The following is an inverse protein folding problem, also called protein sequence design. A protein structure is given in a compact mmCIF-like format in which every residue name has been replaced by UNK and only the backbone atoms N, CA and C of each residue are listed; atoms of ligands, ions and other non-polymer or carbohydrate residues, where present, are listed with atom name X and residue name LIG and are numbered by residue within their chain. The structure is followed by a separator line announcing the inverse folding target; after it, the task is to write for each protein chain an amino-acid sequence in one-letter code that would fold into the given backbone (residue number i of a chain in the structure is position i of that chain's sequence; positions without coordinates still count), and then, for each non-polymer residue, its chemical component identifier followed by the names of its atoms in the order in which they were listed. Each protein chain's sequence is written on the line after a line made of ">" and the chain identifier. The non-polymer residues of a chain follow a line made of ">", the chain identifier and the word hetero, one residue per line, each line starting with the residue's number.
data_IF_214385957353
#
_entry.id   IF_214385957353
#
_cell.length_a   1.000
_cell.length_b   1.000
_cell.length_c   1.000
_cell.angle_alpha   90.00
_cell.angle_beta   90.00
_cell.angle_gamma   90.00
#
_symmetry.space_group_name_H-M   'P 1'
#
loop_
_entity.id
_entity.type
_entity.pdbx_description
1 polymer ?
#
# COMPACT_ATOMS: atom_id res chain seq x y z
N UNK A 1 -24.88 10.40 2.10
CA UNK A 1 -23.59 11.41 2.16
C UNK A 1 -22.48 10.45 1.90
N UNK A 2 -22.38 9.65 0.70
CA UNK A 2 -20.67 9.20 0.52
C UNK A 2 -19.77 10.05 0.65
N UNK A 3 -19.26 10.13 1.61
CA UNK A 3 -17.98 10.89 1.85
C UNK A 3 -16.81 11.10 0.49
N UNK A 4 -17.06 12.04 0.19
CA UNK A 4 -15.74 11.91 -1.16
C UNK A 4 -14.76 11.10 -0.73
N UNK A 5 -14.38 9.96 -1.58
CA UNK A 5 -12.90 9.35 -1.52
C UNK A 5 -11.84 10.73 -1.27
N UNK A 6 -10.63 11.03 -0.01
CA UNK A 6 -9.57 11.84 -0.03
C UNK A 6 -8.95 11.85 -1.50
N UNK A 7 -7.98 13.21 -1.63
CA UNK A 7 -7.19 13.16 -2.82
C UNK A 7 -6.10 12.00 -2.50
N UNK A 8 -5.67 11.79 -3.84
CA UNK A 8 -4.49 10.81 -4.17
C UNK A 8 -3.12 11.40 -3.40
N UNK A 9 -2.83 12.99 -3.50
CA UNK A 9 -1.78 13.28 -3.24
C UNK A 9 -1.32 13.91 -1.89
N UNK A 10 -0.03 13.25 -1.54
CA UNK A 10 -0.01 13.28 -0.12
C UNK A 10 -0.20 12.27 0.94
N UNK A 11 -0.68 10.89 0.02
CA UNK A 11 -1.14 9.85 0.44
C UNK A 11 0.47 9.05 0.42
N UNK A 12 0.85 8.05 1.38
CA UNK A 12 1.90 6.96 1.43
C UNK A 12 1.33 6.04 0.49
N UNK A 13 2.26 5.44 -0.36
CA UNK A 13 1.83 4.53 -1.40
C UNK A 13 3.20 3.04 -1.42
N UNK A 14 2.63 2.28 -1.69
CA UNK A 14 3.13 1.06 -1.83
C UNK A 14 2.76 0.28 -3.16
N UNK A 15 4.09 -0.37 -4.07
CA UNK A 15 3.74 -0.13 -5.78
C UNK A 15 4.19 -1.48 -5.62
N UNK A 16 3.95 -2.55 -6.03
CA UNK A 16 4.50 -3.69 -6.62
C UNK A 16 4.23 -3.93 -7.98
N UNK A 17 5.39 -4.21 -9.34
CA UNK A 17 5.12 -4.50 -10.26
C UNK A 17 5.26 -5.77 -10.81
N UNK A 18 4.66 -6.51 -11.86
CA UNK A 18 4.83 -7.70 -11.88
C UNK A 18 6.70 -7.45 -12.75
N UNK A 19 6.88 -8.74 -12.01
CA UNK A 19 8.02 -9.01 -12.77
C UNK A 19 7.98 -10.03 -13.85
N UNK A 20 9.15 -10.21 -15.02
CA UNK A 20 9.04 -10.65 -16.07
C UNK A 20 8.48 -12.47 -15.67
N UNK A 21 8.28 -12.81 -14.77
CA UNK A 21 7.49 -14.22 -14.58
C UNK A 21 6.34 -14.03 -14.65
N UNK A 22 6.02 -15.81 -14.58
CA UNK A 22 4.46 -15.34 -14.65
C UNK A 22 3.88 -15.21 -13.47
N UNK A 23 2.63 -14.46 -13.77
CA UNK A 23 2.13 -13.90 -12.30
C UNK A 23 1.31 -14.84 -11.90
N UNK A 24 0.96 -15.85 -12.44
CA UNK A 24 0.32 -17.66 -11.28
C UNK A 24 1.15 -17.47 -10.55
N UNK A 25 2.80 -18.06 -10.67
CA UNK A 25 4.05 -18.38 -10.34
C UNK A 25 3.96 -17.63 -8.70
N UNK A 26 3.89 -16.11 -9.26
CA UNK A 26 4.21 -15.12 -7.87
C UNK A 26 3.17 -14.91 -7.27
N UNK A 27 1.87 -15.06 -6.92
CA UNK A 27 0.92 -15.35 -6.42
C UNK A 27 0.94 -16.61 -5.65
N UNK A 28 1.97 -17.58 -5.37
CA UNK A 28 2.37 -18.30 -5.23
C UNK A 28 3.20 -18.11 -3.91
N UNK A 29 3.95 -17.20 -4.01
CA UNK A 29 4.81 -16.40 -2.68
C UNK A 29 4.41 -15.60 -1.71
N UNK A 30 4.75 -15.60 -0.50
CA UNK A 30 4.26 -14.79 0.93
C UNK A 30 4.26 -13.20 -0.25
N UNK A 31 3.21 -12.58 0.44
CA UNK A 31 3.45 -11.52 0.30
C UNK A 31 4.42 -10.52 0.30
N UNK A 32 5.43 -10.85 1.84
CA UNK A 32 6.31 -10.19 2.05
C UNK A 32 7.65 -10.29 1.33
N UNK A 33 7.44 -11.32 0.44
CA UNK A 33 8.92 -11.13 -1.01
C UNK A 33 8.69 -11.20 -1.86
N UNK A 34 7.81 -10.15 -2.22
CA UNK A 34 7.59 -9.31 -3.56
C UNK A 34 8.68 -8.02 -3.57
N UNK A 35 8.58 -7.71 -4.69
CA UNK A 35 10.04 -6.29 -4.65
C UNK A 35 8.77 -5.53 -4.62
N UNK A 36 8.60 -4.71 -3.27
CA UNK A 36 7.58 -3.60 -2.35
C UNK A 36 8.04 -2.44 -2.96
N UNK A 37 7.98 -1.32 -3.57
CA UNK A 37 8.27 0.04 -3.58
C UNK A 37 7.11 0.68 -2.80
N UNK A 38 8.09 1.68 -1.94
CA UNK A 38 7.56 2.51 -1.23
C UNK A 38 7.45 3.91 -1.45
N UNK A 39 6.83 5.34 -1.60
CA UNK A 39 6.81 6.12 -1.58
C UNK A 39 5.95 6.87 -1.59
N UNK A 40 5.59 8.46 -1.81
CA UNK A 40 4.34 9.62 -1.58
C UNK A 40 4.07 10.11 -3.22
N UNK A 41 2.56 9.82 -3.22
CA UNK A 41 1.97 10.48 -4.77
C UNK A 41 2.40 12.17 -3.95
N UNK A 42 2.95 12.66 -5.25
CA UNK A 42 3.34 14.19 -4.93
C UNK A 42 2.15 14.74 -5.78
N UNK A 43 1.43 13.61 -7.28
CA UNK A 43 0.51 14.58 -8.12
C UNK A 43 -0.26 13.82 -8.40
N UNK A 44 -1.54 13.73 -9.27
CA UNK A 44 -2.19 12.68 -9.79
C UNK A 44 -3.01 13.23 -11.41
N UNK A 45 -3.01 12.92 -12.15
CA UNK A 45 -3.52 13.40 -13.60
C UNK A 45 -4.60 13.52 -13.23
N UNK A 46 -5.60 12.60 -12.80
CA UNK A 46 -7.26 12.85 -12.85
C UNK A 46 -7.50 12.78 -10.83
N UNK A 47 -8.83 13.24 -10.95
CA UNK A 47 -9.38 13.66 -9.60
C UNK A 47 -9.49 12.23 -9.22
N UNK A 48 -10.93 11.63 -10.55
CA UNK A 48 -11.47 10.51 -10.42
C UNK A 48 -10.67 9.18 -9.80
N UNK A 49 -10.62 8.47 -9.02
CA UNK A 49 -9.62 7.50 -8.94
C UNK A 49 -10.03 6.47 -9.98
N UNK A 50 -11.66 6.08 -10.53
CA UNK A 50 -11.93 5.04 -11.38
C UNK A 50 -11.53 5.40 -12.94
N UNK A 51 -11.33 6.44 -13.21
CA UNK A 51 -10.72 7.08 -14.44
C UNK A 51 -9.70 6.28 -15.26
N UNK A 52 -10.20 5.31 -16.46
CA UNK A 52 -8.83 4.53 -16.67
C UNK A 52 -7.62 4.93 -16.74
N UNK A 53 -7.47 6.14 -17.71
CA UNK A 53 -5.93 6.82 -17.90
C UNK A 53 -5.42 7.52 -16.29
N UNK A 54 -6.00 7.12 -15.31
CA UNK A 54 -5.25 7.68 -14.07
C UNK A 54 -3.58 7.38 -14.00
N UNK A 55 -2.80 8.57 -13.90
CA UNK A 55 -1.96 8.01 -13.21
C UNK A 55 -1.23 8.72 -12.82
N UNK A 56 -0.53 8.29 -11.11
CA UNK A 56 0.54 9.19 -10.30
C UNK A 56 2.15 9.45 -10.34
N UNK A 57 2.38 10.27 -9.72
CA UNK A 57 3.68 11.11 -9.60
C UNK A 57 4.01 10.46 -8.67
N UNK A 58 4.55 9.92 -8.27
CA UNK A 58 5.52 9.08 -6.62
C UNK A 58 7.13 9.65 -6.70
N UNK A 59 7.30 9.91 -5.42
CA UNK A 59 8.54 10.01 -4.96
C UNK A 59 8.65 8.55 -4.16
N UNK A 60 9.62 7.79 -4.62
CA UNK A 60 10.12 6.80 -3.99
C UNK A 60 10.62 6.97 -2.54
N UNK A 61 10.95 6.21 -1.39
CA UNK A 61 11.85 6.35 -0.43
C UNK A 61 12.98 6.22 -0.65
N UNK A 62 13.75 5.76 -1.97
CA UNK A 62 14.62 5.87 -2.62
C UNK A 62 15.19 6.92 -3.06
N UNK A 63 14.79 8.05 -3.03
CA UNK A 63 14.67 9.16 -4.46
C UNK A 63 14.54 9.25 -5.54
N UNK A 64 14.02 7.92 -6.13
CA UNK A 64 13.64 8.10 -7.43
C UNK A 64 12.24 8.36 -7.54
N UNK A 65 11.92 9.08 -8.66
CA UNK A 65 10.73 9.97 -8.98
C UNK A 65 10.32 9.28 -10.83
N UNK A 66 8.84 9.16 -10.94
CA UNK A 66 8.62 8.33 -11.72
C UNK A 66 6.61 8.69 -12.13
N UNK A 67 6.31 8.60 -13.17
CA UNK A 67 4.91 8.27 -12.88
C UNK A 67 4.36 7.35 -13.48
N UNK A 68 3.51 6.54 -12.66
CA UNK A 68 3.15 5.55 -13.02
C UNK A 68 1.43 5.04 -13.26
N UNK A 69 1.10 4.82 -14.31
CA UNK A 69 -0.09 4.54 -15.14
C UNK A 69 -1.05 3.38 -13.89
N UNK A 70 -1.96 3.91 -13.34
CA UNK A 70 -2.76 3.38 -12.29
C UNK A 70 -2.95 1.29 -12.90
N UNK A 71 -4.05 2.00 -13.97
CA UNK A 71 -4.54 0.84 -14.59
C UNK A 71 -3.60 0.08 -15.36
N UNK A 72 -2.25 0.29 -15.16
CA UNK A 72 -1.39 -0.86 -16.45
C UNK A 72 -1.80 -1.78 -16.27
N UNK A 73 -1.17 -2.96 -17.40
CA UNK A 73 -1.26 -4.17 -17.17
C UNK A 73 0.02 -4.86 -16.39
N UNK A 74 1.13 -4.36 -16.69
CA UNK A 74 2.52 -4.04 -16.08
C UNK A 74 2.37 -4.00 -14.14
N UNK A 75 1.54 -3.47 -13.83
CA UNK A 75 1.24 -3.11 -12.72
C UNK A 75 0.32 -4.21 -12.02
N UNK A 76 1.34 -4.76 -11.03
CA UNK A 76 0.44 -6.06 -10.25
C UNK A 76 -0.51 -5.32 -8.97
N UNK A 77 -0.06 -4.28 -8.42
CA UNK A 77 -0.45 -3.85 -6.84
C UNK A 77 -0.28 -2.38 -6.90
N UNK A 78 -0.97 -1.60 -6.62
CA UNK A 78 -0.88 -0.23 -6.22
C UNK A 78 -1.85 -0.02 -5.13
N UNK A 79 -1.13 0.29 -3.54
CA UNK A 79 -1.83 0.14 -2.34
C UNK A 79 -1.64 1.74 -1.59
N UNK A 80 -2.89 2.26 -1.51
CA UNK A 80 -2.51 3.71 -0.91
C UNK A 80 -3.00 3.49 0.58
N UNK A 81 -2.49 4.99 1.15
CA UNK A 81 -2.76 4.71 2.53
C UNK A 81 -4.40 4.94 3.34
N UNK A 82 -4.61 3.92 4.34
CA UNK A 82 -5.83 3.87 4.53
C UNK A 82 -6.23 4.44 6.06
N UNK A 83 -5.48 3.76 7.09
CA UNK A 83 -5.82 4.13 8.43
C UNK A 83 -4.90 4.22 9.14
N UNK A 84 -4.88 4.81 10.17
CA UNK A 84 -3.66 4.54 11.38
C UNK A 84 -4.18 3.90 12.53
N UNK A 85 -3.55 2.44 12.69
CA UNK A 85 -3.79 1.76 13.59
C UNK A 85 -2.65 1.31 14.96
N UNK A 86 -3.13 0.77 16.09
CA UNK A 86 -2.12 0.32 16.29
C UNK A 86 -2.14 -0.91 16.61
N UNK A 87 -0.60 -1.62 16.25
CA UNK A 87 -0.08 -2.70 15.72
C UNK A 87 1.18 -3.16 16.77
N UNK A 88 1.16 -4.80 17.08
CA UNK A 88 2.07 -5.32 17.63
C UNK A 88 2.96 -5.52 16.72
N UNK A 89 4.37 -4.96 17.45
CA UNK A 89 5.72 -5.15 16.93
C UNK A 89 6.75 -6.22 17.66
N UNK A 90 6.35 -7.71 16.48
CA UNK A 90 6.88 -9.25 16.96
C UNK A 90 8.00 -9.03 18.13
N UNK A 91 9.20 -8.15 17.73
CA UNK A 91 10.53 -8.34 17.93
C UNK A 91 10.35 -7.37 19.09
N UNK A 92 9.39 -6.45 20.00
CA UNK A 92 9.68 -5.65 21.28
C UNK A 92 8.84 -6.05 22.06
N UNK A 93 8.29 -7.38 22.39
CA UNK A 93 7.66 -8.14 23.63
C UNK A 93 6.56 -7.38 23.90
N UNK A 94 6.00 -7.32 22.43
CA UNK A 94 3.94 -7.06 22.81
C UNK A 94 3.99 -5.21 22.65
N UNK A 95 4.85 -4.84 22.80
CA UNK A 95 4.88 -3.59 22.55
C UNK A 95 3.91 -3.20 21.34
N UNK A 96 3.05 -2.08 21.44
CA UNK A 96 1.60 -1.48 20.59
C UNK A 96 2.27 -0.55 20.01
N UNK A 97 2.98 -0.28 19.03
CA UNK A 97 3.38 0.86 18.19
C UNK A 97 2.39 1.59 16.89
N UNK A 98 2.18 2.51 16.95
CA UNK A 98 1.57 3.19 15.78
C UNK A 98 1.85 3.07 14.13
N UNK A 99 0.97 2.70 13.43
CA UNK A 99 1.24 1.90 12.01
C UNK A 99 0.28 2.18 11.49
N UNK A 100 0.26 2.57 9.90
CA UNK A 100 -0.32 2.84 9.05
C UNK A 100 -0.70 1.32 8.12
N UNK A 101 -2.18 0.97 7.63
CA UNK A 101 -2.49 0.22 7.02
C UNK A 101 -3.07 1.06 5.51
N UNK A 102 -3.10 -0.30 4.38
CA UNK A 102 -3.31 0.26 3.09
C UNK A 102 -4.30 -0.42 2.64
N UNK A 103 -5.12 0.36 1.56
CA UNK A 103 -5.83 -0.14 1.01
C UNK A 103 -5.76 -0.14 -0.40
N UNK A 104 -5.95 -1.41 -1.29
CA UNK A 104 -5.90 -1.70 -2.81
C UNK A 104 -7.09 -0.54 -3.67
N UNK A 105 -6.19 0.23 -4.19
CA UNK A 105 -6.64 0.82 -5.49
C UNK A 105 -6.70 0.00 -6.96
N UNK A 106 -5.39 -1.02 -6.76
CA UNK A 106 -5.35 -2.18 -8.20
C UNK A 106 -4.68 -2.96 -7.32
N UNK A 107 -5.51 -4.58 -7.76
CA UNK A 107 -5.00 -5.59 -7.17
C UNK A 107 -5.40 -6.72 -8.33
N UNK A 108 -3.74 -6.75 -8.79
CA UNK A 108 -4.38 -7.89 -9.81
C UNK A 108 -3.81 -9.33 -9.86
N UNK A 109 -3.77 -9.92 -8.26
CA UNK A 109 -3.16 -11.02 -7.98
C UNK A 109 -4.15 -11.55 -6.96
N UNK A 110 -4.79 -10.82 -6.15
CA UNK A 110 -6.16 -11.49 -5.03
C UNK A 110 -5.20 -11.05 -3.89
N UNK A 111 -4.80 -9.83 -3.47
CA UNK A 111 -4.13 -9.35 -2.29
C UNK A 111 -5.41 -9.83 -0.83
N UNK A 112 -6.16 -11.21 -0.86
CA UNK A 112 -7.76 -10.99 -0.39
C UNK A 112 -7.20 -11.37 1.05
N UNK A 113 -6.06 -11.61 1.80
CA UNK A 113 -5.95 -12.37 2.97
C UNK A 113 -4.58 -11.71 3.79
N UNK A 114 -3.85 -10.77 3.12
CA UNK A 114 -2.84 -10.22 3.57
C UNK A 114 -3.66 -8.66 3.90
N UNK A 115 -2.46 -8.08 5.00
CA UNK A 115 -3.11 -6.33 5.29
C UNK A 115 -1.65 -5.97 5.43
N UNK A 116 -0.63 -5.23 4.83
CA UNK A 116 0.82 -4.83 4.89
C UNK A 116 0.25 -3.26 6.19
N UNK A 117 1.15 -3.69 7.02
CA UNK A 117 1.25 -2.63 7.90
C UNK A 117 2.82 -1.87 7.69
N UNK A 118 2.75 -0.71 7.96
CA UNK A 118 3.98 0.25 7.87
C UNK A 118 4.04 1.09 9.44
N UNK A 119 4.60 0.65 10.30
CA UNK A 119 5.33 1.25 11.31
C UNK A 119 5.80 2.49 11.16
N UNK A 120 5.47 3.84 12.00
CA UNK A 120 5.50 4.91 12.21
C UNK A 120 6.47 5.67 12.25
N UNK A 121 7.35 5.05 13.37
CA UNK A 121 8.49 4.66 14.26
C UNK A 121 9.73 4.94 13.06
N UNK A 122 9.87 3.78 12.34
CA UNK A 122 11.27 3.41 11.37
C UNK A 122 10.48 3.09 9.78
N UNK A 123 9.16 2.97 9.49
CA UNK A 123 8.95 2.65 8.17
C UNK A 123 8.98 1.22 8.05
N UNK A 124 9.48 0.16 9.05
CA UNK A 124 9.18 -1.14 9.18
C UNK A 124 8.06 -1.86 8.69
N UNK A 125 7.88 -2.79 7.56
CA UNK A 125 6.91 -2.90 7.19
C UNK A 125 6.89 -4.63 7.60
N UNK A 126 5.22 -4.44 7.88
CA UNK A 126 4.94 -6.24 8.39
C UNK A 126 3.89 -6.41 6.90
N UNK A 127 3.76 -7.83 7.20
CA UNK A 127 2.46 -8.44 6.32
C UNK A 127 1.77 -8.68 7.46
N UNK A 128 0.38 -9.01 7.62
CA UNK A 128 -0.25 -9.64 8.81
C UNK A 128 -1.46 -10.25 7.91
N UNK A 129 -1.59 -11.35 8.66
CA UNK A 129 -3.31 -12.24 8.21
C UNK A 129 -3.86 -11.44 8.95
N UNK A 130 -5.19 -11.68 7.68
CA UNK A 130 -6.43 -10.70 8.18
C UNK A 130 -7.10 -10.84 9.75
N UNK A 131 -6.74 -11.74 10.14
CA UNK A 131 -7.37 -12.20 11.70
C UNK A 131 -6.22 -11.63 12.50
N UNK A 132 -5.14 -10.80 12.58
CA UNK A 132 -4.43 -10.63 13.82
C UNK A 132 -5.40 -8.91 13.90
N UNK A 133 -5.17 -9.45 15.36
CA UNK A 133 -5.59 -8.14 15.87
C UNK A 133 -4.96 -6.39 15.65
N UNK A 134 -5.13 -5.86 14.48
CA UNK A 134 -5.15 -4.69 14.41
C UNK A 134 -6.17 -3.81 15.79
N UNK A 135 -5.61 -2.61 16.08
CA UNK A 135 -6.59 -1.38 16.64
C UNK A 135 -6.77 -0.39 16.08
N UNK A 136 -7.73 0.08 15.50
CA UNK A 136 -7.98 1.42 15.17
C UNK A 136 -7.68 2.72 15.57
N UNK A 137 -6.54 3.22 15.68
CA UNK A 137 -6.11 4.37 16.35
C UNK A 137 -6.99 5.92 16.19
N UNK A 138 -8.32 6.51 17.17
CA UNK A 138 -8.52 7.33 17.36
C UNK A 138 -8.12 8.95 17.06
N UNK A 139 -7.35 9.61 16.11
CA UNK A 139 -7.22 11.02 16.66
C UNK A 139 -7.89 11.68 17.03
N UNK A 140 -8.58 12.23 17.93
CA UNK A 140 -9.12 13.10 18.85
C UNK A 140 -8.42 15.09 18.03
#
# INVERSE_FOLDING_TARGET
>A
MAGEAPSLPGRRVLVCALSSSCPQAEALRPASDWDWRAGWIRAASHQDRLHQDLSVFVEFDDHQCQWIKVYNDDLKLLLVEHQLVSAERKLSNGVQCPALTFKCLVDRVGLVSVSPVEFLTDRYRIFLQKENSLQLLKVQ
#
